data_IF_413074993888
#
_entry.id   IF_413074993888
#
_cell.length_a   1.000
_cell.length_b   1.000
_cell.length_c   1.000
_cell.angle_alpha   90.00
_cell.angle_beta   90.00
_cell.angle_gamma   90.00
#
_symmetry.space_group_name_H-M   'P 1'
#
loop_
_entity.id
_entity.type
_entity.pdbx_description
1 polymer ?
#
# COMPACT_ATOMS: atom_id res chain seq x y z
N UNK A 1 -50.48 -46.15 -48.07
CA UNK A 1 -50.44 -44.63 -47.28
C UNK A 1 -50.35 -44.46 -45.64
N UNK A 2 -49.12 -44.07 -45.58
CA UNK A 2 -48.98 -42.63 -44.27
C UNK A 2 -47.86 -42.41 -44.41
N UNK A 3 -46.79 -41.98 -45.06
CA UNK A 3 -45.33 -41.04 -44.56
C UNK A 3 -45.29 -40.36 -43.32
N UNK A 4 -45.13 -41.11 -41.94
CA UNK A 4 -44.40 -40.03 -40.73
C UNK A 4 -43.38 -39.26 -41.68
N UNK A 5 -43.48 -37.89 -41.40
CA UNK A 5 -42.30 -37.11 -41.03
C UNK A 5 -41.73 -36.71 -39.82
N UNK A 6 -40.89 -37.15 -39.43
CA UNK A 6 -39.85 -36.92 -38.05
C UNK A 6 -39.41 -35.72 -38.31
N UNK A 7 -39.69 -34.25 -37.69
CA UNK A 7 -39.48 -33.18 -37.37
C UNK A 7 -38.12 -32.95 -36.61
N UNK A 8 -37.43 -32.44 -36.68
CA UNK A 8 -36.16 -32.78 -35.70
C UNK A 8 -35.88 -31.40 -35.35
N UNK A 9 -36.34 -30.96 -34.38
CA UNK A 9 -35.95 -29.38 -33.74
C UNK A 9 -34.74 -29.34 -33.34
N UNK A 10 -33.84 -28.35 -34.32
CA UNK A 10 -32.36 -28.47 -33.21
C UNK A 10 -32.63 -26.91 -32.74
N UNK A 11 -32.38 -26.93 -31.32
CA UNK A 11 -32.32 -25.57 -30.54
C UNK A 11 -30.82 -24.96 -30.50
N UNK A 12 -30.62 -24.22 -31.55
CA UNK A 12 -30.04 -22.88 -31.09
C UNK A 12 -29.57 -22.58 -30.52
N UNK A 13 -28.38 -22.81 -29.54
CA UNK A 13 -28.67 -21.99 -27.85
C UNK A 13 -26.98 -21.16 -28.73
N UNK A 14 -27.33 -19.93 -28.97
CA UNK A 14 -26.96 -18.39 -29.04
C UNK A 14 -26.25 -18.60 -27.45
N UNK A 15 -25.14 -18.77 -27.24
CA UNK A 15 -24.42 -18.38 -26.14
C UNK A 15 -24.03 -16.79 -26.67
N UNK A 16 -24.24 -15.89 -25.71
CA UNK A 16 -24.19 -14.53 -25.54
C UNK A 16 -22.41 -15.17 -25.10
N UNK A 17 -21.36 -14.79 -26.03
CA UNK A 17 -19.88 -14.56 -25.59
C UNK A 17 -20.05 -13.14 -25.20
N UNK A 18 -19.83 -13.25 -24.03
CA UNK A 18 -19.48 -11.41 -22.89
C UNK A 18 -18.00 -11.92 -23.18
N UNK A 19 -17.05 -11.25 -24.65
CA UNK A 19 -15.68 -10.99 -24.83
C UNK A 19 -15.57 -10.29 -23.76
N UNK A 20 -14.82 -10.82 -22.61
CA UNK A 20 -13.76 -9.64 -21.40
C UNK A 20 -12.73 -8.97 -22.12
N UNK A 21 -13.40 -8.00 -23.36
CA UNK A 21 -11.83 -6.76 -23.64
C UNK A 21 -11.01 -6.59 -22.23
N UNK A 22 -10.03 -6.74 -22.28
CA UNK A 22 -8.99 -6.33 -21.37
C UNK A 22 -8.97 -4.97 -21.73
N UNK A 23 -8.90 -3.69 -20.74
CA UNK A 23 -8.91 -2.47 -20.68
C UNK A 23 -7.57 -1.69 -21.13
N UNK A 24 -7.64 -1.22 -22.65
CA UNK A 24 -6.43 -0.67 -23.24
C UNK A 24 -5.85 0.48 -22.56
N UNK A 25 -5.00 0.70 -21.86
CA UNK A 25 -4.45 1.91 -21.34
C UNK A 25 -4.85 3.23 -22.30
N UNK A 26 -3.81 2.56 -23.52
CA UNK A 26 -4.01 3.55 -24.84
C UNK A 26 -5.30 4.21 -24.88
N UNK A 27 -6.18 3.93 -24.79
CA UNK A 27 -7.71 3.92 -24.89
C UNK A 27 -7.83 5.49 -23.95
N UNK A 28 -7.56 5.67 -23.24
CA UNK A 28 -8.23 6.37 -21.96
C UNK A 28 -7.10 7.23 -21.14
N UNK A 29 -5.80 7.19 -21.57
CA UNK A 29 -4.43 7.60 -20.86
C UNK A 29 -3.49 7.82 -21.38
N UNK A 30 -2.51 8.91 -21.42
CA UNK A 30 -1.72 9.30 -21.57
C UNK A 30 -0.27 8.70 -20.91
N UNK A 31 0.59 8.52 -21.76
CA UNK A 31 2.47 7.99 -20.67
C UNK A 31 2.47 8.89 -19.85
N UNK A 32 1.80 9.50 -18.96
CA UNK A 32 2.07 10.80 -18.07
C UNK A 32 1.25 10.84 -16.74
N UNK A 33 1.66 10.95 -15.68
CA UNK A 33 1.08 11.25 -14.32
C UNK A 33 0.11 12.09 -13.98
N UNK A 34 -0.76 11.85 -13.89
CA UNK A 34 -1.90 12.81 -12.94
C UNK A 34 -1.52 12.47 -11.01
N UNK A 35 -1.27 13.40 -10.38
CA UNK A 35 -0.99 13.52 -8.93
C UNK A 35 -2.04 13.88 -8.51
N UNK A 36 -2.77 13.83 -7.50
CA UNK A 36 -3.79 14.11 -6.85
C UNK A 36 -4.14 14.36 -5.56
N UNK A 37 -3.42 15.79 -5.02
CA UNK A 37 -3.30 16.00 -3.46
C UNK A 37 -4.80 16.11 -2.97
N UNK A 38 -4.76 15.65 -2.03
CA UNK A 38 -5.69 15.83 -1.01
C UNK A 38 -5.69 16.14 0.49
N UNK A 39 -6.63 17.01 1.10
CA UNK A 39 -6.69 17.04 2.33
C UNK A 39 -7.53 15.93 3.01
N UNK A 40 -7.46 15.36 3.98
CA UNK A 40 -8.30 14.56 4.76
C UNK A 40 -8.74 15.00 6.10
N UNK A 41 -9.63 14.88 6.51
CA UNK A 41 -10.05 16.02 7.52
C UNK A 41 -11.19 15.42 8.58
N UNK A 42 -11.30 15.71 9.91
CA UNK A 42 -11.89 15.41 10.71
C UNK A 42 -11.96 14.82 11.76
N UNK A 43 -12.67 14.47 12.71
CA UNK A 43 -12.47 13.81 13.95
C UNK A 43 -13.47 12.36 14.03
N UNK A 44 -13.03 11.91 15.21
CA UNK A 44 -13.88 10.58 15.40
C UNK A 44 -15.60 10.09 14.83
N UNK A 45 -15.85 11.37 14.80
CA UNK A 45 -17.53 11.25 14.44
C UNK A 45 -17.57 11.75 12.93
N UNK A 46 -17.23 12.63 12.58
CA UNK A 46 -17.15 13.11 11.48
C UNK A 46 -15.60 13.27 10.62
N UNK A 47 -15.60 13.27 9.17
CA UNK A 47 -14.98 13.27 8.24
C UNK A 47 -15.04 13.78 6.71
N UNK A 48 -14.19 14.40 6.42
CA UNK A 48 -14.82 14.88 4.99
C UNK A 48 -13.18 15.20 3.98
N UNK A 49 -13.47 15.00 2.99
CA UNK A 49 -11.91 15.06 1.76
C UNK A 49 -12.28 16.00 0.90
N UNK A 50 -10.92 17.19 1.02
CA UNK A 50 -10.77 17.93 -0.28
C UNK A 50 -9.68 18.19 -0.89
N UNK A 51 -10.11 18.38 -2.01
CA UNK A 51 -9.08 18.70 -2.94
C UNK A 51 -8.35 19.85 -2.93
N UNK A 52 -6.79 19.66 -2.89
CA UNK A 52 -6.13 20.58 -2.12
C UNK A 52 -5.27 20.86 -3.79
N UNK A 53 -4.30 20.21 -4.50
CA UNK A 53 -3.66 20.69 -5.73
C UNK A 53 -3.80 19.42 -6.92
N UNK A 54 -3.78 19.50 -7.92
CA UNK A 54 -3.44 18.79 -9.16
C UNK A 54 -2.57 19.08 -9.96
N UNK A 55 -1.34 18.19 -10.16
CA UNK A 55 0.17 18.21 -10.40
C UNK A 55 0.46 16.96 -11.64
N UNK A 56 1.07 17.38 -12.75
CA UNK A 56 1.55 16.82 -13.74
C UNK A 56 2.79 16.24 -14.10
N UNK A 57 3.02 14.89 -14.12
CA UNK A 57 4.38 14.32 -14.01
C UNK A 57 4.98 13.90 -15.49
N UNK A 58 5.99 14.20 -15.58
CA UNK A 58 5.95 13.64 -17.30
C UNK A 58 6.05 12.43 -18.15
N UNK A 59 5.83 10.99 -16.95
CA UNK A 59 5.77 9.82 -17.53
C UNK A 59 4.82 8.98 -15.97
N UNK A 60 3.85 7.79 -16.72
CA UNK A 60 3.44 6.87 -15.81
C UNK A 60 4.12 6.00 -15.49
N UNK A 61 4.32 5.82 -14.18
CA UNK A 61 5.49 4.53 -13.79
C UNK A 61 4.81 3.62 -13.07
N UNK A 62 3.32 3.66 -13.19
CA UNK A 62 2.49 2.51 -12.91
C UNK A 62 1.92 1.35 -13.48
N UNK A 63 1.20 0.41 -12.93
CA UNK A 63 0.50 -0.57 -13.97
C UNK A 63 -0.19 0.16 -15.49
N UNK A 64 -0.38 -1.03 -16.51
CA UNK A 64 -0.77 -0.29 -17.74
C UNK A 64 -2.11 -1.67 -17.94
N UNK A 65 -2.16 -2.76 -16.96
CA UNK A 65 -3.43 -3.53 -17.01
C UNK A 65 -3.82 -3.11 -15.90
N UNK A 66 -5.15 -4.55 -15.66
CA UNK A 66 -5.86 -4.70 -14.57
C UNK A 66 -6.06 -3.05 -14.24
N UNK A 67 -6.44 -1.54 -15.18
CA UNK A 67 -6.55 -0.71 -14.73
C UNK A 67 -8.12 -0.50 -14.06
N UNK A 68 -9.04 -1.06 -14.01
CA UNK A 68 -10.35 -1.59 -13.23
C UNK A 68 -10.51 -1.89 -12.21
N UNK A 69 -9.36 -3.00 -11.65
CA UNK A 69 -9.56 -3.17 -10.84
C UNK A 69 -8.68 -3.47 -9.48
N UNK A 70 -8.95 -3.66 -8.30
CA UNK A 70 -7.94 -3.40 -7.11
C UNK A 70 -7.85 -5.01 -6.70
N UNK A 71 -6.32 -5.55 -6.79
CA UNK A 71 -5.82 -6.29 -6.15
C UNK A 71 -6.46 -6.82 -4.65
N UNK A 72 -5.96 -5.49 -3.89
CA UNK A 72 -6.54 -5.33 -2.36
C UNK A 72 -7.62 -4.64 -2.38
N UNK A 73 -8.67 -4.61 -1.48
CA UNK A 73 -9.63 -3.49 -1.04
C UNK A 73 -9.31 -2.37 -0.30
N UNK A 74 -8.24 -2.59 0.60
CA UNK A 74 -7.68 -1.03 1.15
C UNK A 74 -8.64 -0.29 2.34
N UNK A 75 -7.99 0.71 3.12
CA UNK A 75 -9.35 1.32 3.69
C UNK A 75 -9.53 2.48 3.06
N UNK A 76 -9.60 3.12 1.88
CA UNK A 76 -9.75 3.57 0.71
C UNK A 76 -9.61 3.44 -0.72
N UNK A 77 -10.26 4.39 -1.59
CA UNK A 77 -9.80 4.40 -2.92
C UNK A 77 -9.86 5.12 -3.48
N UNK A 78 -9.41 5.36 -4.49
CA UNK A 78 -9.70 6.51 -5.52
C UNK A 78 -10.13 5.95 -6.96
N UNK A 79 -11.15 6.19 -7.43
CA UNK A 79 -11.52 5.75 -8.85
C UNK A 79 -12.07 6.54 -9.78
N UNK A 80 -11.34 6.19 -11.32
CA UNK A 80 -11.38 7.48 -12.34
C UNK A 80 -12.57 6.95 -13.22
N UNK A 81 -13.32 7.65 -13.43
CA UNK A 81 -14.70 7.01 -14.78
C UNK A 81 -14.70 8.27 -15.83
N UNK A 82 -14.55 7.47 -17.15
CA UNK A 82 -14.73 8.30 -17.97
C UNK A 82 -16.00 8.93 -17.92
N UNK A 83 -16.17 10.48 -18.27
CA UNK A 83 -17.27 10.94 -18.01
C UNK A 83 -18.32 11.02 -19.17
N UNK A 84 -17.98 10.42 -20.51
CA UNK A 84 -18.99 10.62 -21.51
C UNK A 84 -19.80 8.99 -21.44
N UNK A 85 -19.14 8.22 -20.84
CA UNK A 85 -19.43 6.70 -20.64
C UNK A 85 -20.05 6.36 -19.10
N UNK A 86 -19.50 6.85 -18.37
CA UNK A 86 -19.26 6.63 -16.89
C UNK A 86 -18.98 5.32 -16.67
N UNK A 87 -17.96 4.62 -17.26
CA UNK A 87 -17.00 3.38 -17.17
C UNK A 87 -15.87 3.57 -16.21
N UNK A 88 -15.78 2.76 -15.39
CA UNK A 88 -14.75 2.88 -14.42
C UNK A 88 -13.42 2.41 -15.41
N UNK A 89 -12.29 3.33 -15.18
CA UNK A 89 -11.26 3.11 -16.60
C UNK A 89 -9.91 3.14 -15.24
N UNK A 90 -10.37 3.55 -14.37
CA UNK A 90 -8.86 3.69 -13.79
C UNK A 90 -9.18 3.42 -12.10
N UNK A 91 -8.58 2.77 -10.72
CA UNK A 91 -8.71 2.35 -9.57
C UNK A 91 -7.44 2.22 -8.94
N UNK A 92 -7.23 2.75 -7.80
CA UNK A 92 -6.12 2.23 -6.61
C UNK A 92 -6.52 2.26 -5.35
N UNK A 93 -6.24 1.52 -4.78
CA UNK A 93 -6.31 1.37 -3.63
C UNK A 93 -5.65 1.37 -2.14
N UNK A 94 -6.11 2.11 -0.79
CA UNK A 94 -4.67 2.60 0.08
C UNK A 94 -5.34 2.67 1.68
N UNK A 95 -4.54 2.42 2.18
CA UNK A 95 -4.78 3.24 3.96
C UNK A 95 -3.87 4.11 4.53
N UNK A 96 -4.17 5.49 5.34
CA UNK A 96 -4.32 6.37 5.36
C UNK A 96 -3.46 6.20 7.11
N UNK A 97 -2.48 7.36 7.50
CA UNK A 97 -2.18 7.48 8.62
C UNK A 97 -3.08 8.39 9.14
N UNK A 98 -4.33 8.96 8.50
CA UNK A 98 -5.54 10.24 9.02
C UNK A 98 -6.58 8.30 9.69
N UNK A 99 -6.56 7.44 9.01
CA UNK A 99 -7.21 6.73 9.42
C UNK A 99 -7.00 5.61 10.71
N UNK A 100 -5.74 6.01 10.77
CA UNK A 100 -4.72 5.64 11.91
C UNK A 100 -5.16 6.09 13.29
N UNK A 101 -5.19 8.17 12.97
CA UNK A 101 -5.52 9.09 14.09
C UNK A 101 -7.22 8.83 14.02
N UNK A 102 -7.90 8.79 13.36
CA UNK A 102 -9.11 8.26 13.95
C UNK A 102 -9.82 7.43 15.22
N UNK A 103 -8.96 6.49 15.13
CA UNK A 103 -8.86 5.47 16.77
C UNK A 103 -8.54 6.31 17.94
N UNK A 104 -7.73 7.02 17.83
CA UNK A 104 -6.94 7.59 18.52
C UNK A 104 -7.95 8.45 20.07
N UNK A 105 -7.38 8.46 21.03
CA UNK A 105 -8.37 9.60 22.07
C UNK A 105 -8.34 11.16 21.41
N UNK A 106 -7.07 11.33 20.88
CA UNK A 106 -7.06 12.74 20.54
C UNK A 106 -7.94 12.86 19.37
N UNK A 107 -8.73 11.95 18.30
CA UNK A 107 -9.94 12.15 17.69
C UNK A 107 -11.43 12.53 17.88
N UNK A 108 -11.04 11.97 19.20
CA UNK A 108 -12.76 12.10 19.82
C UNK A 108 -12.58 13.65 20.33
N UNK A 109 -11.64 14.10 20.54
CA UNK A 109 -11.46 15.82 21.21
C UNK A 109 -11.42 16.74 20.26
N UNK A 110 -11.15 16.62 19.16
CA UNK A 110 -10.19 17.42 18.09
C UNK A 110 -10.56 17.16 17.07
N UNK A 111 -10.45 17.97 15.78
CA UNK A 111 -10.55 18.07 14.68
C UNK A 111 -9.47 17.92 13.93
N UNK A 112 -8.78 17.75 12.76
CA UNK A 112 -7.21 17.56 12.71
C UNK A 112 -7.76 17.31 11.00
N UNK A 113 -6.46 17.39 10.62
CA UNK A 113 -6.21 17.81 8.93
C UNK A 113 -4.65 17.00 8.20
N UNK A 114 -4.85 16.17 7.15
CA UNK A 114 -3.25 15.24 7.08
C UNK A 114 -3.46 15.41 5.78
N UNK A 115 -2.43 15.62 5.11
CA UNK A 115 -1.85 15.54 3.61
C UNK A 115 -2.04 13.99 3.14
N UNK A 116 -2.84 13.49 2.11
CA UNK A 116 -2.72 12.81 1.61
C UNK A 116 -2.59 12.94 -0.39
N UNK A 117 -1.77 12.18 -0.69
CA UNK A 117 -1.15 12.19 -2.35
C UNK A 117 -1.64 10.78 -3.07
N UNK A 118 -2.36 11.09 -3.90
CA UNK A 118 -2.44 9.65 -4.80
C UNK A 118 -1.84 9.70 -6.70
N UNK A 119 -1.04 9.04 -7.17
CA UNK A 119 -0.67 8.86 -8.24
C UNK A 119 -1.77 8.05 -9.71
N UNK A 120 -2.16 8.48 -9.91
CA UNK A 120 -3.20 7.70 -11.09
C UNK A 120 -2.35 8.52 -12.89
N UNK A 121 -3.30 7.30 -13.74
CA UNK A 121 -2.78 7.59 -14.97
C UNK A 121 -3.08 9.01 -15.31
N UNK A 122 -2.44 9.40 -16.29
CA UNK A 122 -3.34 11.09 -16.82
C UNK A 122 -4.25 10.95 -17.53
N UNK A 123 -5.77 11.20 -17.46
CA UNK A 123 -6.47 11.07 -18.72
C UNK A 123 -6.26 12.04 -19.60
N UNK A 124 -6.84 11.45 -20.60
CA UNK A 124 -7.15 11.85 -22.53
C UNK A 124 -8.08 12.83 -22.44
N UNK A 125 -9.39 12.51 -21.58
CA UNK A 125 -10.76 13.24 -21.76
C UNK A 125 -11.18 13.72 -20.09
N UNK A 126 -12.53 14.05 -20.32
CA UNK A 126 -12.56 14.56 -18.99
C UNK A 126 -12.90 13.59 -18.32
N UNK A 127 -12.50 13.93 -17.02
CA UNK A 127 -13.02 12.41 -16.26
C UNK A 127 -13.27 12.30 -14.71
N UNK A 128 -14.46 11.87 -14.29
CA UNK A 128 -15.16 12.00 -12.98
C UNK A 128 -13.98 11.30 -11.84
N UNK A 129 -13.43 12.06 -10.85
CA UNK A 129 -12.86 11.25 -10.03
C UNK A 129 -13.59 10.93 -8.54
N UNK A 130 -13.60 9.51 -8.19
CA UNK A 130 -14.09 9.85 -6.98
C UNK A 130 -13.17 9.29 -5.98
N UNK A 131 -12.87 9.83 -4.43
CA UNK A 131 -12.04 9.30 -3.83
C UNK A 131 -12.95 8.82 -2.15
N UNK A 132 -12.92 7.65 -2.19
CA UNK A 132 -13.78 7.29 -0.90
C UNK A 132 -13.09 6.48 0.22
N UNK A 133 -13.19 6.94 1.82
CA UNK A 133 -12.73 6.08 2.56
C UNK A 133 -13.72 4.97 3.30
N UNK A 134 -13.84 4.15 3.75
CA UNK A 134 -14.32 2.86 4.53
C UNK A 134 -14.11 3.50 5.46
N UNK A 135 -15.08 2.46 6.38
CA UNK A 135 -15.69 2.20 7.78
C UNK A 135 -14.70 0.85 8.25
N UNK A 136 -14.62 0.62 9.84
CA UNK A 136 -13.94 -0.48 10.07
C UNK A 136 -14.76 -1.52 9.76
N UNK A 137 -15.73 -1.67 9.17
CA UNK A 137 -17.00 -2.90 8.52
C UNK A 137 -16.94 -2.66 7.24
N UNK A 138 -16.00 -2.02 6.45
CA UNK A 138 -15.89 -1.98 5.41
C UNK A 138 -17.12 -1.49 4.29
N UNK A 139 -17.78 -0.41 4.97
CA UNK A 139 -18.78 0.70 4.39
C UNK A 139 -18.72 1.88 3.83
N UNK A 140 -19.31 2.63 2.80
CA UNK A 140 -18.05 3.90 2.27
C UNK A 140 -18.58 4.81 3.37
N UNK A 141 -18.23 5.40 3.94
CA UNK A 141 -17.97 6.42 4.91
C UNK A 141 -18.15 7.95 4.07
N UNK A 142 -16.84 7.82 4.09
CA UNK A 142 -16.55 9.63 3.40
C UNK A 142 -16.39 9.00 1.79
N UNK A 143 -16.82 10.61 0.97
CA UNK A 143 -16.98 10.28 -0.70
C UNK A 143 -16.46 11.91 -1.26
N UNK A 144 -15.23 12.26 -1.37
CA UNK A 144 -15.24 13.46 -2.79
C UNK A 144 -15.40 13.10 -4.19
N UNK A 145 -16.55 13.28 -4.66
CA UNK A 145 -16.24 13.30 -6.27
C UNK A 145 -15.99 15.21 -7.11
N UNK A 146 -15.36 14.87 -7.84
CA UNK A 146 -14.90 16.21 -8.73
C UNK A 146 -14.45 15.65 -10.28
N UNK A 147 -14.23 16.78 -10.77
CA UNK A 147 -13.74 16.89 -12.60
C UNK A 147 -12.25 16.87 -12.54
N UNK A 148 -11.81 16.10 -13.66
CA UNK A 148 -10.39 16.41 -14.28
C UNK A 148 -10.82 17.35 -15.54
N UNK A 149 -10.14 18.12 -15.86
CA UNK A 149 -9.94 18.55 -17.28
C UNK A 149 -8.65 18.75 -17.62
N UNK A 150 -8.19 17.59 -18.70
CA UNK A 150 -6.64 17.32 -19.11
C UNK A 150 -6.38 19.33 -19.29
N UNK A 151 -6.91 19.55 -20.02
CA UNK A 151 -6.47 21.10 -20.25
C UNK A 151 -6.34 22.22 -19.24
N UNK A 152 -6.77 21.74 -18.34
CA UNK A 152 -6.97 22.88 -17.31
C UNK A 152 -5.52 23.46 -16.54
N UNK A 153 -5.42 24.85 -17.38
CA UNK A 153 -4.05 25.20 -16.97
C UNK A 153 -3.57 25.42 -15.41
N UNK A 154 -4.24 24.93 -14.58
CA UNK A 154 -4.29 24.81 -12.85
C UNK A 154 -3.21 23.58 -12.56
N UNK A 155 -3.30 22.66 -13.43
CA UNK A 155 -2.79 21.12 -13.35
C UNK A 155 -1.34 21.84 -13.62
N UNK A 156 -0.16 21.21 -12.54
CA UNK A 156 1.12 21.94 -12.24
C UNK A 156 1.84 21.26 -12.35
N UNK A 157 2.42 21.48 -13.62
CA UNK A 157 3.79 20.82 -14.22
C UNK A 157 5.25 20.95 -13.26
N UNK A 158 5.18 19.74 -12.76
CA UNK A 158 6.62 19.19 -11.89
C UNK A 158 7.42 17.91 -12.50
N UNK A 159 8.38 17.73 -12.26
CA UNK A 159 9.32 17.21 -12.04
C UNK A 159 9.95 16.83 -13.48
N UNK A 160 10.21 18.09 -14.34
CA UNK A 160 10.50 18.78 -15.74
C UNK A 160 11.83 19.01 -15.63
N UNK A 161 12.06 20.05 -14.60
CA UNK A 161 13.29 20.51 -14.06
C UNK A 161 13.37 20.58 -12.42
N UNK A 162 15.15 20.59 -11.93
CA UNK A 162 15.20 20.28 -10.66
C UNK A 162 14.83 18.87 -10.14
N UNK A 163 15.07 17.87 -10.69
CA UNK A 163 14.76 16.23 -10.66
C UNK A 163 15.46 16.33 -9.26
N UNK A 164 15.20 15.74 -8.14
CA UNK A 164 16.62 15.58 -7.07
C UNK A 164 17.39 14.39 -7.26
N UNK A 165 18.92 14.66 -7.42
CA UNK A 165 19.49 13.24 -7.55
C UNK A 165 18.93 11.96 -7.47
N UNK A 166 19.02 10.97 -8.37
CA UNK A 166 18.96 9.42 -7.63
C UNK A 166 19.66 8.81 -8.43
N UNK A 167 19.63 7.34 -8.15
CA UNK A 167 20.52 6.28 -8.39
C UNK A 167 19.67 4.94 -8.48
N UNK A 168 19.77 4.18 -9.76
CA UNK A 168 19.26 2.88 -9.29
C UNK A 168 20.26 2.03 -8.60
N UNK A 169 19.66 1.40 -7.99
CA UNK A 169 20.13 0.07 -7.04
C UNK A 169 20.43 -1.21 -7.29
N UNK A 170 19.20 -1.72 -8.21
CA UNK A 170 18.38 -2.77 -8.71
C UNK A 170 17.83 -1.97 -9.83
N UNK A 171 18.10 -3.21 -11.02
CA UNK A 171 17.08 -2.95 -11.97
C UNK A 171 16.27 -4.23 -12.55
N UNK A 172 15.08 -3.49 -12.92
CA UNK A 172 14.15 -5.09 -13.66
C UNK A 172 15.24 -5.35 -14.99
N UNK A 173 14.88 -6.48 -15.59
CA UNK A 173 15.19 -7.06 -16.73
C UNK A 173 14.50 -6.55 -18.05
N UNK A 174 12.92 -6.40 -17.89
CA UNK A 174 12.19 -5.49 -18.25
C UNK A 174 10.96 -4.35 -18.06
N UNK A 175 11.54 -3.16 -18.09
CA UNK A 175 11.02 -2.36 -17.74
C UNK A 175 9.41 -1.68 -17.77
N UNK A 176 9.23 -2.25 -18.57
CA UNK A 176 7.47 -1.81 -19.37
C UNK A 176 6.72 -3.24 -18.18
N UNK A 177 7.02 -3.63 -17.33
CA UNK A 177 6.67 -4.53 -16.21
C UNK A 177 7.41 -4.63 -15.14
N UNK A 178 8.07 -3.69 -14.92
CA UNK A 178 8.72 -2.80 -13.55
C UNK A 178 7.94 -2.62 -12.20
N UNK A 179 8.18 -2.95 -11.35
CA UNK A 179 7.49 -2.50 -9.94
C UNK A 179 8.55 -1.68 -9.57
N UNK A 180 8.15 -0.37 -9.42
CA UNK A 180 8.93 1.14 -9.39
C UNK A 180 9.26 1.01 -7.51
N UNK A 181 10.24 0.85 -7.29
CA UNK A 181 10.77 1.18 -5.08
C UNK A 181 11.62 2.54 -5.30
N UNK A 182 11.31 3.28 -4.70
CA UNK A 182 12.33 4.52 -3.81
C UNK A 182 12.13 4.24 -2.93
N UNK A 183 13.63 4.42 -2.41
CA UNK A 183 14.01 5.06 -1.43
C UNK A 183 14.29 6.37 -1.13
N UNK A 184 14.01 6.91 -0.02
CA UNK A 184 13.91 8.45 0.14
C UNK A 184 14.95 8.69 1.13
N UNK A 185 15.99 9.35 1.48
CA UNK A 185 16.77 9.81 2.45
C UNK A 185 16.34 10.95 3.50
N UNK A 186 15.84 10.80 4.54
CA UNK A 186 15.25 11.29 5.83
C UNK A 186 16.17 11.25 6.74
N UNK A 187 17.11 12.62 6.89
CA UNK A 187 17.78 13.28 8.44
C UNK A 187 18.91 12.87 8.01
N UNK A 188 19.29 12.39 6.54
CA UNK A 188 20.65 12.50 5.98
C UNK A 188 20.83 13.90 5.36
N UNK A 189 22.14 14.63 6.20
CA UNK A 189 22.37 15.82 5.24
C UNK A 189 23.84 15.38 3.87
N UNK A 190 23.82 16.58 2.53
CA UNK A 190 24.82 16.34 1.50
C UNK A 190 25.57 15.14 2.09
N UNK A 191 26.95 15.61 3.11
CA UNK A 191 27.71 14.63 3.17
C UNK A 191 27.20 13.43 3.49
N UNK A 192 26.37 13.12 3.65
CA UNK A 192 25.79 11.55 4.70
C UNK A 192 25.43 10.83 3.76
N UNK A 193 24.75 10.94 2.05
CA UNK A 193 24.18 10.39 1.24
C UNK A 193 24.97 9.42 0.74
N UNK A 194 26.40 8.66 1.16
CA UNK A 194 27.06 7.78 0.75
C UNK A 194 26.50 6.63 1.89
N UNK A 195 26.17 7.14 3.32
CA UNK A 195 25.32 6.44 4.40
C UNK A 195 23.94 6.21 3.74
N UNK A 196 23.11 6.69 2.82
CA UNK A 196 22.01 6.72 2.82
C UNK A 196 21.95 5.65 1.82
N UNK A 197 22.80 5.92 0.71
CA UNK A 197 22.89 4.77 -0.30
C UNK A 197 23.14 3.73 0.00
N UNK A 198 24.28 2.90 0.80
CA UNK A 198 24.55 2.08 2.00
C UNK A 198 23.39 1.49 2.70
N UNK A 199 22.59 2.33 3.11
CA UNK A 199 21.77 1.60 3.84
C UNK A 199 20.44 1.54 2.83
N UNK A 200 20.53 1.93 1.84
CA UNK A 200 19.45 1.59 0.52
C UNK A 200 19.81 0.42 -0.06
N UNK A 201 21.34 -0.41 -0.51
CA UNK A 201 21.70 -1.48 -0.75
C UNK A 201 21.15 -2.40 0.01
N UNK A 202 21.84 -2.17 1.80
CA UNK A 202 21.34 -3.32 2.74
C UNK A 202 19.58 -3.79 2.55
N UNK A 203 19.20 -2.62 2.01
CA UNK A 203 17.85 -2.70 2.23
C UNK A 203 16.56 -3.65 1.20
N UNK A 204 17.53 -2.80 0.00
CA UNK A 204 17.43 -4.27 -1.32
C UNK A 204 17.87 -5.61 -1.12
N UNK A 205 19.31 -5.60 -0.43
CA UNK A 205 19.22 -7.59 -0.27
C UNK A 205 18.70 -8.32 0.56
N UNK A 206 18.01 -7.17 1.79
CA UNK A 206 17.73 -7.91 2.94
C UNK A 206 15.69 -8.06 2.08
N UNK A 207 15.39 -7.02 1.29
CA UNK A 207 14.04 -7.51 0.61
C UNK A 207 13.79 -8.38 -0.08
N UNK A 208 14.86 -8.57 -1.01
CA UNK A 208 15.08 -9.60 -2.06
C UNK A 208 15.67 -11.11 -1.38
N UNK A 209 16.13 -11.07 -0.15
CA UNK A 209 16.30 -12.20 0.48
C UNK A 209 15.30 -12.92 1.10
N UNK A 210 13.96 -12.23 0.97
CA UNK A 210 12.87 -12.50 1.86
C UNK A 210 11.88 -13.44 0.83
N UNK A 211 11.12 -14.76 0.52
CA UNK A 211 10.05 -14.89 -0.16
C UNK A 211 9.34 -14.40 -0.60
N UNK A 212 8.75 -14.36 -1.20
CA UNK A 212 8.93 -14.57 -2.81
C UNK A 212 10.10 -13.56 -3.43
N UNK A 213 10.05 -12.17 -2.79
CA UNK A 213 10.71 -10.86 -3.59
C UNK A 213 11.73 -11.05 -4.44
N UNK A 214 12.45 -11.82 -3.64
CA UNK A 214 13.66 -12.71 -4.45
C UNK A 214 13.11 -13.33 -5.07
N UNK A 215 12.56 -14.57 -5.75
CA UNK A 215 12.04 -14.68 -6.74
C UNK A 215 11.44 -14.18 -8.10
N UNK A 216 11.47 -12.79 -7.56
CA UNK A 216 10.66 -11.72 -8.77
C UNK A 216 11.59 -10.82 -9.07
N UNK A 217 12.81 -10.89 -8.47
CA UNK A 217 14.00 -9.67 -8.52
C UNK A 217 13.82 -9.06 -9.81
N UNK A 218 13.67 -9.42 -11.14
CA UNK A 218 13.97 -9.24 -12.16
C UNK A 218 12.53 -8.76 -12.78
N UNK A 219 12.05 -7.85 -11.54
CA UNK A 219 10.55 -7.49 -11.77
C UNK A 219 10.45 -6.19 -10.76
N UNK A 220 11.52 -6.08 -10.36
CA UNK A 220 11.90 -4.62 -9.60
C UNK A 220 12.98 -3.58 -10.36
N UNK A 221 12.29 -2.32 -10.04
CA UNK A 221 13.24 -1.17 -10.03
C UNK A 221 13.30 -0.83 -8.49
N UNK A 222 14.79 -0.83 -7.79
CA UNK A 222 14.92 0.06 -6.57
C UNK A 222 15.87 1.10 -6.90
N UNK A 223 15.33 2.24 -6.62
CA UNK A 223 15.78 3.86 -6.65
C UNK A 223 16.25 4.45 -5.88
N UNK A 224 17.52 4.91 -5.07
CA UNK A 224 17.41 5.60 -4.01
C UNK A 224 17.87 6.90 -4.76
N UNK A 225 16.80 7.96 -4.11
CA UNK A 225 16.55 9.40 -4.13
C UNK A 225 17.59 9.75 -2.77
N UNK A 226 18.35 10.61 -3.77
CA UNK A 226 19.22 11.38 -2.65
C UNK A 226 18.95 13.37 -2.13
N UNK A 227 17.71 13.11 -1.27
CA UNK A 227 16.82 14.12 -0.80
C UNK A 227 18.00 14.40 0.34
N UNK A 228 18.66 15.60 0.32
CA UNK A 228 19.51 15.87 1.51
C UNK A 228 18.33 16.84 2.72
N UNK A 229 18.64 16.70 4.01
CA UNK A 229 18.21 17.35 5.03
C UNK A 229 19.07 18.15 5.70
N UNK A 230 18.88 19.11 6.04
CA UNK A 230 19.24 20.61 6.76
C UNK A 230 20.16 20.25 7.96
N UNK A 231 19.02 19.24 8.42
CA UNK A 231 19.99 18.60 9.75
C UNK A 231 20.15 17.13 9.74
N UNK A 232 21.24 16.40 10.45
CA UNK A 232 21.25 15.47 10.85
C UNK A 232 20.48 14.57 11.80
N UNK A 233 19.69 13.51 11.61
CA UNK A 233 19.03 13.15 12.42
C UNK A 233 17.53 13.14 12.15
N UNK A 234 16.51 12.58 13.03
CA UNK A 234 15.35 12.97 12.65
C UNK A 234 14.77 14.17 14.31
N UNK A 235 13.43 14.04 14.02
CA UNK A 235 12.42 15.17 15.84
C UNK A 235 12.72 13.62 16.32
N UNK A 236 12.72 14.38 17.37
CA UNK A 236 11.99 13.15 18.49
C UNK A 236 11.33 14.56 19.94
N UNK A 237 9.81 14.53 19.19
CA UNK A 237 9.13 15.51 20.47
C UNK A 237 8.95 15.52 21.92
N UNK A 238 9.26 14.31 22.20
CA UNK A 238 9.08 14.04 23.86
C UNK A 238 10.70 14.62 24.07
N UNK A 239 11.52 14.92 24.07
CA UNK A 239 12.38 15.26 24.09
C UNK A 239 12.67 17.05 23.96
N UNK A 240 11.41 17.51 22.99
CA UNK A 240 11.78 19.00 22.43
C UNK A 240 12.96 18.71 21.62
N UNK A 241 13.30 18.04 20.94
CA UNK A 241 14.10 18.04 19.22
C UNK A 241 13.49 18.06 18.35
N UNK A 242 13.60 19.02 17.71
CA UNK A 242 12.72 19.76 16.05
C UNK A 242 13.87 20.06 15.22
N UNK A 243 13.98 19.00 14.20
CA UNK A 243 14.72 19.14 13.38
C UNK A 243 14.19 19.55 12.00
N UNK A 244 15.14 20.25 10.83
CA UNK A 244 14.63 20.38 9.68
C UNK A 244 15.22 19.54 8.75
N UNK A 245 14.50 18.18 8.29
CA UNK A 245 14.78 17.29 7.51
C UNK A 245 13.94 16.93 6.61
N UNK A 246 14.42 16.62 5.22
CA UNK A 246 13.70 16.05 3.77
C UNK A 246 12.23 15.82 3.81
N UNK A 247 11.77 15.46 4.63
CA UNK A 247 9.99 14.81 4.72
C UNK A 247 10.01 15.48 6.57
N UNK A 248 10.28 15.98 6.83
CA UNK A 248 9.91 16.30 8.60
C UNK A 248 9.47 14.97 9.71
N UNK A 249 10.01 14.07 9.49
CA UNK A 249 9.76 12.72 10.00
C UNK A 249 9.65 13.21 11.41
N UNK A 250 9.10 12.69 12.52
CA UNK A 250 8.72 12.56 13.72
C UNK A 250 8.65 11.39 14.61
N UNK A 251 9.53 10.77 15.74
CA UNK A 251 8.76 9.83 16.66
C UNK A 251 7.52 10.86 17.39
N UNK A 252 7.23 10.13 18.50
CA UNK A 252 6.07 10.07 18.87
C UNK A 252 4.78 10.54 18.66
N UNK A 253 5.12 9.84 17.49
CA UNK A 253 3.44 10.07 16.67
C UNK A 253 2.15 9.36 17.15
N UNK A 254 1.00 10.33 17.55
CA UNK A 254 0.27 10.11 18.80
C UNK A 254 0.61 9.43 19.76
N UNK A 255 1.50 10.03 20.34
CA UNK A 255 2.15 9.80 21.59
C UNK A 255 2.31 8.50 21.48
N UNK A 256 2.72 7.62 20.35
CA UNK A 256 3.17 6.65 20.97
C UNK A 256 5.00 6.68 20.66
N UNK A 257 6.07 6.46 21.57
CA UNK A 257 7.58 6.68 22.12
C UNK A 257 8.00 6.41 20.13
N UNK A 258 7.49 5.02 19.81
CA UNK A 258 8.46 4.54 18.66
C UNK A 258 7.48 4.62 17.42
N UNK A 259 6.80 4.99 17.32
CA UNK A 259 6.27 5.35 15.96
C UNK A 259 6.50 6.66 15.31
N UNK A 260 7.49 6.63 14.34
CA UNK A 260 8.27 7.39 13.68
C UNK A 260 7.40 7.87 12.23
N UNK A 261 7.03 8.33 12.15
CA UNK A 261 5.84 8.73 10.35
C UNK A 261 6.34 10.36 10.24
N UNK A 262 5.70 10.84 9.22
CA UNK A 262 5.40 11.94 8.45
C UNK A 262 4.07 12.75 8.30
N UNK A 263 3.53 13.60 8.07
CA UNK A 263 2.58 14.05 7.83
C UNK A 263 2.68 14.96 6.17
N UNK A 264 3.74 14.55 5.97
CA UNK A 264 4.08 15.97 4.61
C UNK A 264 4.27 15.45 3.38
N UNK A 265 3.45 14.47 3.15
CA UNK A 265 3.08 13.95 1.96
C UNK A 265 3.44 14.69 0.72
N UNK A 266 2.93 15.88 0.66
CA UNK A 266 3.15 16.99 -0.58
C UNK A 266 4.53 16.77 -0.89
N UNK A 267 5.34 17.28 0.25
CA UNK A 267 6.98 17.37 0.22
C UNK A 267 7.32 15.87 -0.15
N UNK A 268 7.09 15.05 0.51
CA UNK A 268 7.44 13.70 -0.28
C UNK A 268 7.63 13.60 -1.48
N UNK A 269 6.24 13.56 -1.90
CA UNK A 269 6.09 13.52 -3.11
C UNK A 269 6.88 14.13 -4.12
N UNK A 270 7.28 15.75 -4.15
CA UNK A 270 7.33 16.66 -4.90
C UNK A 270 9.18 16.31 -4.51
N UNK A 271 9.55 15.81 -3.75
CA UNK A 271 11.58 15.15 -3.95
C UNK A 271 10.84 13.93 -4.87
N UNK A 272 9.97 13.37 -5.08
CA UNK A 272 10.28 12.11 -5.50
C UNK A 272 9.77 12.61 -7.83
N UNK A 273 9.21 13.93 -7.79
CA UNK A 273 8.40 13.96 -8.76
C UNK A 273 9.85 14.37 -10.40
N UNK A 274 9.32 13.29 -10.93
CA UNK A 274 9.81 13.02 -12.47
C UNK A 274 10.55 11.80 -12.37
N UNK A 275 10.49 10.92 -11.14
CA UNK A 275 11.53 9.97 -10.77
C UNK A 275 10.09 8.53 -11.09
N UNK A 276 10.60 7.86 -11.91
CA UNK A 276 9.83 6.50 -11.66
C UNK A 276 9.44 6.03 -10.44
N UNK A 277 8.08 5.79 -10.17
CA UNK A 277 8.05 5.16 -8.72
C UNK A 277 6.30 4.67 -8.56
N UNK A 278 6.32 3.29 -7.70
CA UNK A 278 5.40 3.13 -7.20
C UNK A 278 4.77 3.06 -5.97
N UNK A 279 5.71 2.13 -5.25
CA UNK A 279 6.21 2.39 -3.35
C UNK A 279 7.42 3.34 -3.64
N UNK A 280 6.70 3.30 -1.84
CA UNK A 280 8.21 4.40 -0.95
C UNK A 280 8.28 3.69 0.34
N UNK A 281 9.83 3.85 0.25
CA UNK A 281 10.34 3.24 1.33
C UNK A 281 11.26 4.61 2.10
N UNK A 282 11.13 5.30 3.11
CA UNK A 282 11.92 5.79 3.70
C UNK A 282 12.82 5.65 4.86
N UNK A 283 14.18 5.98 4.54
CA UNK A 283 15.16 5.25 5.47
C UNK A 283 15.34 6.47 6.04
N UNK A 284 15.22 6.99 7.78
CA UNK A 284 15.74 7.78 8.56
C UNK A 284 17.22 7.55 9.09
N UNK A 285 17.95 8.50 9.26
CA UNK A 285 19.22 8.13 9.76
C UNK A 285 19.55 8.58 11.21
N UNK A 286 19.33 7.86 12.49
CA UNK A 286 19.04 7.29 14.15
C UNK A 286 19.14 5.91 14.29
N UNK A 287 19.60 5.90 15.47
CA UNK A 287 20.02 4.68 15.90
C UNK A 287 18.48 4.63 16.69
N UNK A 288 17.77 5.36 16.81
CA UNK A 288 16.49 4.86 17.83
C UNK A 288 15.47 4.03 17.07
N UNK A 289 14.91 3.16 17.86
CA UNK A 289 13.99 2.10 17.17
C UNK A 289 12.40 3.02 17.13
N UNK A 290 12.08 2.76 15.75
CA UNK A 290 11.20 3.47 15.01
C UNK A 290 11.10 2.76 13.66
N UNK A 291 9.41 3.03 13.38
CA UNK A 291 9.13 3.07 11.81
C UNK A 291 7.97 2.70 11.61
N UNK A 292 7.20 2.45 10.54
CA UNK A 292 5.84 2.24 10.71
C UNK A 292 5.38 1.91 8.85
N UNK A 293 4.59 1.23 8.30
CA UNK A 293 4.42 0.69 6.89
C UNK A 293 2.90 1.04 7.32
N UNK A 294 2.20 1.46 5.71
CA UNK A 294 1.00 2.03 5.70
C UNK A 294 0.59 1.68 4.37
N UNK A 295 -0.50 0.58 4.04
CA UNK A 295 -0.86 0.28 2.47
C UNK A 295 -0.77 1.31 1.10
N UNK A 296 -0.28 1.31 0.56
CA UNK A 296 -0.09 2.25 -0.64
C UNK A 296 -0.30 3.62 -0.11
N UNK A 297 0.59 4.20 1.07
CA UNK A 297 1.52 5.43 1.43
C UNK A 297 3.27 5.36 1.45
N UNK A 298 3.40 4.97 2.51
CA UNK A 298 4.85 4.50 2.71
C UNK A 298 5.61 3.51 3.77
N UNK A 299 6.19 2.87 3.27
CA UNK A 299 7.55 2.72 4.73
C UNK A 299 7.97 3.81 5.09
N UNK A 300 8.26 3.45 6.07
CA UNK A 300 9.29 4.55 7.08
C UNK A 300 9.73 3.81 8.45
N UNK A 301 11.59 3.64 7.75
CA UNK A 301 12.13 2.85 8.77
C UNK A 301 13.48 3.66 9.12
N UNK A 302 14.17 3.13 10.86
CA UNK A 302 15.37 3.35 10.87
C UNK A 302 16.43 2.62 10.72
N UNK A 303 17.98 3.38 9.99
CA UNK A 303 18.55 2.63 9.70
C UNK A 303 19.77 2.34 10.18
N UNK A 304 19.72 3.21 11.49
CA UNK A 304 20.88 2.64 12.99
C UNK A 304 20.74 1.95 13.52
N UNK A 305 19.46 1.17 13.79
CA UNK A 305 19.07 0.37 14.98
C UNK A 305 19.41 -0.86 14.43
N UNK A 306 19.67 -1.85 15.33
CA UNK A 306 20.46 -3.52 15.17
C UNK A 306 19.38 -3.97 14.43
N UNK A 307 17.95 -3.75 14.63
CA UNK A 307 16.85 -4.36 14.38
C UNK A 307 16.67 -3.95 12.59
N UNK A 308 17.19 -3.06 11.81
CA UNK A 308 17.06 -2.61 10.73
C UNK A 308 16.55 -3.43 9.80
N UNK A 309 17.64 -4.42 9.68
CA UNK A 309 17.19 -5.60 8.16
C UNK A 309 16.10 -6.20 8.40
N UNK A 310 15.67 -6.65 9.20
CA UNK A 310 14.32 -7.32 9.51
C UNK A 310 13.11 -6.51 9.81
N UNK A 311 12.93 -4.99 9.95
CA UNK A 311 12.14 -3.96 10.67
C UNK A 311 11.93 -3.34 8.97
N UNK A 312 12.89 -3.27 8.38
CA UNK A 312 12.37 -2.66 6.81
C UNK A 312 11.75 -3.44 5.73
N UNK A 313 12.05 -4.84 6.37
CA UNK A 313 10.96 -6.18 5.37
C UNK A 313 9.67 -6.42 5.73
N UNK A 314 9.28 -6.27 7.34
CA UNK A 314 8.14 -6.00 7.68
C UNK A 314 7.26 -4.94 7.39
N UNK A 315 7.69 -3.48 7.60
CA UNK A 315 7.19 -2.04 7.37
C UNK A 315 6.75 -2.29 5.45
N UNK A 316 7.48 -3.16 4.65
CA UNK A 316 7.08 -2.98 3.10
C UNK A 316 6.06 -4.50 3.35
N UNK A 317 6.08 -5.39 3.98
CA UNK A 317 4.72 -6.28 3.94
C UNK A 317 3.55 -5.68 4.16
N UNK A 318 3.67 -4.13 5.42
CA UNK A 318 2.34 -3.52 5.23
C UNK A 318 2.26 -2.66 3.99
N UNK A 319 2.86 -1.76 3.90
CA UNK A 319 2.70 -0.82 2.86
C UNK A 319 3.36 -0.88 1.40
N UNK A 320 3.23 -2.18 0.96
CA UNK A 320 3.91 -2.91 -0.42
C UNK A 320 1.90 -4.12 -0.36
N UNK A 321 2.59 -4.73 0.32
CA UNK A 321 1.32 -6.24 0.43
C UNK A 321 0.35 -6.27 1.01
N UNK A 322 -0.19 -5.01 1.82
CA UNK A 322 -1.28 -4.29 2.61
C UNK A 322 -1.42 -5.65 3.57
N UNK A 323 -0.53 -6.38 4.26
CA UNK A 323 -0.61 -7.38 5.22
C UNK A 323 -0.96 -6.96 6.66
N UNK A 324 -1.66 -7.20 6.91
CA UNK A 324 -1.75 -6.86 9.02
C UNK A 324 -0.79 -7.29 9.79
N UNK A 325 -0.35 -6.35 11.03
CA UNK A 325 0.30 -7.89 11.89
C UNK A 325 -0.58 -8.59 12.30
N UNK A 326 0.28 -9.80 12.77
CA UNK A 326 0.51 -11.20 13.23
C UNK A 326 0.73 -11.33 14.78
N UNK A 327 0.92 -10.21 15.42
CA UNK A 327 0.97 -9.50 16.81
C UNK A 327 -0.02 -9.32 17.59
N UNK A 328 -0.17 -9.80 18.33
CA UNK A 328 -1.54 -8.92 19.29
C UNK A 328 -1.29 -8.77 20.33
N UNK A 329 -1.22 -7.25 20.82
CA UNK A 329 -0.98 -6.90 22.54
C UNK A 329 -2.14 -6.18 22.99
N UNK A 330 -2.27 -6.66 24.32
CA UNK A 330 -3.68 -6.10 25.29
C UNK A 330 -3.79 -4.48 25.05
N UNK A 331 -2.71 -3.98 24.90
CA UNK A 331 -2.43 -2.78 24.46
C UNK A 331 -1.64 -1.85 23.81
N UNK A 332 -1.84 -2.29 22.56
CA UNK A 332 -1.48 -1.32 20.87
C UNK A 332 -2.35 -0.79 20.39
N UNK A 333 -2.05 0.63 20.37
CA UNK A 333 -2.52 2.17 19.86
C UNK A 333 -3.46 1.23 18.76
N UNK A 334 -2.66 0.43 18.14
CA UNK A 334 -3.42 -0.08 16.21
C UNK A 334 -4.51 -0.96 16.76
N UNK A 335 -4.50 -2.17 17.66
CA UNK A 335 -5.19 -3.40 18.58
C UNK A 335 -6.51 -2.98 18.04
N UNK A 336 -7.01 -1.69 18.13
CA UNK A 336 -8.57 -1.03 17.58
C UNK A 336 -9.00 -1.13 16.09
N UNK A 337 -8.02 -1.37 15.46
CA UNK A 337 -8.13 -1.16 13.98
C UNK A 337 -8.95 -2.28 13.09
N UNK A 338 -8.96 -3.88 13.41
CA UNK A 338 -9.29 -4.85 13.16
C UNK A 338 -10.56 -4.94 13.93
N UNK A 339 -12.19 -4.68 12.99
CA UNK A 339 -13.48 -5.22 13.83
C UNK A 339 -13.17 -6.85 13.76
N UNK A 340 -14.05 -7.07 14.69
CA UNK A 340 -14.21 -8.51 14.80
C UNK A 340 -15.75 -9.01 14.32
N UNK A 341 -16.46 -8.26 14.10
CA UNK A 341 -17.36 -8.58 13.37
C UNK A 341 -17.74 -8.39 11.98
N UNK A 342 -16.64 -8.04 11.20
CA UNK A 342 -16.40 -8.09 9.54
C UNK A 342 -15.12 -8.88 9.54
N UNK A 343 -15.33 -9.32 8.36
CA UNK A 343 -13.93 -10.10 7.84
C UNK A 343 -12.71 -8.94 7.44
N UNK A 344 -11.35 -8.89 7.99
CA UNK A 344 -10.81 -7.96 7.72
C UNK A 344 -10.26 -7.90 6.05
N UNK A 345 -10.06 -7.50 5.68
CA UNK A 345 -9.37 -7.04 3.64
C UNK A 345 -8.49 -7.84 3.82
N UNK A 346 -7.07 -7.64 4.79
CA UNK A 346 -5.77 -8.14 4.80
C UNK A 346 -5.74 -9.61 4.75
N UNK A 347 -5.15 -9.67 4.12
CA UNK A 347 -5.14 -10.76 3.16
C UNK A 347 -4.62 -12.29 4.35
N UNK A 348 -3.86 -11.91 5.35
CA UNK A 348 -3.10 -13.16 5.94
C UNK A 348 -3.79 -12.84 7.87
N UNK A 349 -5.11 -12.26 8.15
CA UNK A 349 -5.36 -12.28 9.28
C UNK A 349 -6.80 -12.51 8.79
N UNK A 350 -7.73 -13.43 9.64
CA UNK A 350 -9.29 -13.73 9.30
C UNK A 350 -9.72 -13.52 10.63
N UNK A 351 -11.68 -13.61 10.85
CA UNK A 351 -12.12 -13.20 11.71
C UNK A 351 -13.16 -14.31 11.42
N UNK A 352 -13.15 -15.32 10.95
CA UNK A 352 -13.92 -16.09 10.16
C UNK A 352 -14.95 -16.07 9.77
N UNK A 353 -15.62 -14.73 9.30
CA UNK A 353 -17.00 -14.09 8.80
C UNK A 353 -17.20 -14.60 6.97
N UNK A 354 -15.68 -14.53 6.27
CA UNK A 354 -15.62 -14.95 5.01
C UNK A 354 -13.97 -15.20 4.80
N UNK A 355 -13.70 -16.77 5.71
CA UNK A 355 -12.54 -17.30 5.73
C UNK A 355 -12.37 -18.49 3.66
N UNK A 356 -13.26 -18.27 3.13
CA UNK A 356 -13.30 -18.43 2.08
C UNK A 356 -12.52 -18.02 1.04
N UNK A 357 -12.39 -16.94 1.27
CA UNK A 357 -11.38 -15.48 0.48
C UNK A 357 -10.53 -15.21 1.03
N UNK A 358 -9.95 -15.96 2.30
CA UNK A 358 -8.44 -16.22 2.57
C UNK A 358 -7.61 -17.79 2.16
N UNK A 359 -6.63 -18.08 3.31
CA UNK A 359 -6.11 -19.40 2.72
C UNK A 359 -6.68 -20.41 3.08
N UNK A 360 -7.86 -20.60 3.03
CA UNK A 360 -9.04 -21.99 3.44
C UNK A 360 -8.55 -22.66 2.30
N UNK A 361 -8.48 -22.35 1.06
CA UNK A 361 -7.66 -23.30 0.04
C UNK A 361 -6.72 -23.48 0.34
N UNK A 362 -5.54 -23.00 1.00
CA UNK A 362 -3.99 -24.03 1.23
C UNK A 362 -4.53 -24.80 2.56
N UNK A 363 -5.27 -24.74 3.40
CA UNK A 363 -5.25 -25.56 4.29
C UNK A 363 -5.09 -27.35 4.07
N UNK A 364 -4.83 -27.87 4.70
CA UNK A 364 -4.75 -29.63 4.52
C UNK A 364 -6.45 -30.09 4.92
N UNK A 365 -6.50 -31.05 4.30
CA UNK A 365 -7.71 -31.61 4.30
C UNK A 365 -7.85 -32.36 5.44
N UNK A 366 -8.93 -31.78 6.31
CA UNK A 366 -9.05 -31.89 7.82
C UNK A 366 -8.15 -31.03 8.65
N UNK A 367 -7.54 -30.39 8.51
CA UNK A 367 -6.95 -29.38 10.00
C UNK A 367 -8.82 -28.64 10.43
N UNK A 368 -8.08 -28.97 12.11
CA UNK A 368 -9.51 -27.95 12.69
C UNK A 368 -9.15 -26.96 12.72
N UNK A 369 -10.43 -26.01 12.53
CA UNK A 369 -10.85 -24.91 12.44
C UNK A 369 -11.63 -24.35 13.97
N UNK A 370 -10.74 -23.79 14.97
CA UNK A 370 -9.43 -23.33 15.25
C UNK A 370 -8.66 -24.30 15.40
N UNK A 371 -7.46 -24.40 14.67
CA UNK A 371 -5.77 -25.31 14.99
C UNK A 371 -5.66 -25.00 16.54
N UNK A 372 -5.70 -26.15 17.52
CA UNK A 372 -4.98 -26.43 18.36
C UNK A 372 -3.48 -26.06 18.37
N UNK A 373 -3.36 -25.46 19.40
CA UNK A 373 -1.28 -25.17 19.30
C UNK A 373 -1.08 -26.40 19.01
N UNK A 374 -1.25 -27.45 19.65
CA UNK A 374 -0.42 -29.00 20.03
C UNK A 374 -0.61 -29.58 18.86
N UNK A 375 -1.11 -29.39 17.81
CA UNK A 375 -1.04 -29.34 15.98
C UNK A 375 -0.17 -28.70 15.37
N UNK A 376 0.67 -27.61 16.19
CA UNK A 376 1.34 -26.55 15.09
C UNK A 376 1.76 -27.90 14.28
N UNK A 377 2.68 -28.88 14.52
CA UNK A 377 3.90 -29.33 13.56
C UNK A 377 2.83 -30.39 13.17
N UNK A 378 1.71 -31.00 13.08
CA UNK A 378 0.51 -31.60 11.92
C UNK A 378 0.55 -30.59 10.79
N UNK A 379 -0.26 -29.30 11.64
CA UNK A 379 -0.75 -28.38 10.45
C UNK A 379 -0.24 -26.93 10.20
N UNK A 380 1.06 -26.97 9.35
CA UNK A 380 2.00 -25.91 9.47
C UNK A 380 1.17 -24.74 9.11
N UNK A 381 0.32 -24.93 8.17
CA UNK A 381 -0.62 -23.81 8.07
C UNK A 381 -1.75 -24.35 8.49
N UNK A 382 -2.74 -23.26 9.34
CA UNK A 382 -3.68 -23.40 10.08
C UNK A 382 -4.75 -22.08 10.08
N UNK A 383 -5.44 -22.43 11.32
CA UNK A 383 -6.17 -21.54 11.72
C UNK A 383 -5.77 -21.37 13.14
N UNK A 384 -4.79 -20.27 13.72
CA UNK A 384 -4.26 -20.25 15.17
C UNK A 384 -5.02 -19.20 15.81
N UNK A 385 -5.27 -18.83 17.04
CA UNK A 385 -6.14 -17.70 17.74
C UNK A 385 -4.75 -17.13 17.40
N UNK A 386 -4.89 -15.36 17.36
CA UNK A 386 -3.92 -14.51 17.30
C UNK A 386 -3.57 -14.18 19.08
N UNK A 387 -4.42 -13.61 19.74
CA UNK A 387 -4.98 -13.49 20.80
C UNK A 387 -6.06 -14.53 21.69
N UNK A 388 -5.96 -14.86 22.34
CA UNK A 388 -6.99 -16.09 23.02
C UNK A 388 -8.58 -15.49 23.44
N UNK A 389 -9.26 -15.25 22.32
CA UNK A 389 -10.77 -14.65 22.99
C UNK A 389 -11.16 -13.74 22.18
N UNK A 390 -9.63 -13.22 21.31
CA UNK A 390 -10.57 -11.97 20.19
C UNK A 390 -10.95 -12.36 19.30
N UNK A 391 -10.79 -13.18 18.53
CA UNK A 391 -11.81 -13.52 17.56
C UNK A 391 -11.31 -13.64 15.91
N UNK A 392 -9.63 -13.20 16.27
CA UNK A 392 -8.99 -12.97 15.46
C UNK A 392 -7.61 -13.97 14.77
N UNK A 393 -7.74 -14.76 13.68
CA UNK A 393 -6.96 -15.55 13.53
C UNK A 393 -5.34 -15.56 12.68
N UNK A 394 -4.27 -16.23 12.30
CA UNK A 394 -3.38 -16.19 11.91
C UNK A 394 -3.13 -17.58 11.34
N UNK A 395 -2.43 -18.06 9.85
CA UNK A 395 -2.56 -18.51 9.14
C UNK A 395 -1.16 -19.65 9.72
N UNK A 396 -0.15 -19.11 10.31
CA UNK A 396 1.19 -19.73 10.91
C UNK A 396 1.34 -19.03 12.36
N UNK A 397 2.01 -19.99 13.28
CA UNK A 397 2.45 -19.14 14.58
C UNK A 397 3.82 -18.16 14.66
N UNK A 398 4.25 -18.74 13.54
CA UNK A 398 5.71 -17.65 13.45
C UNK A 398 5.57 -16.83 11.90
N UNK A 399 5.82 -15.53 12.26
CA UNK A 399 5.99 -15.02 10.73
C UNK A 399 6.72 -13.40 10.95
N UNK A 400 7.47 -13.29 10.02
CA UNK A 400 7.76 -11.70 9.88
C UNK A 400 7.16 -10.54 9.98
N UNK A 401 5.83 -10.77 9.72
CA UNK A 401 4.49 -10.04 10.41
C UNK A 401 4.20 -9.92 11.96
N UNK A 402 4.60 -11.53 12.78
CA UNK A 402 4.42 -11.35 13.77
C UNK A 402 5.80 -11.10 15.08
N UNK A 403 7.03 -10.97 14.48
CA UNK A 403 8.17 -10.95 15.05
C UNK A 403 9.59 -10.79 14.14
N UNK A 404 10.21 -9.95 14.06
CA UNK A 404 11.60 -9.47 13.38
C UNK A 404 12.68 -10.43 13.73
N UNK A 405 12.52 -11.23 15.27
CA UNK A 405 13.51 -12.36 14.45
C UNK A 405 13.46 -13.88 14.16
N UNK A 406 11.71 -13.85 13.28
CA UNK A 406 11.64 -14.76 12.35
C UNK A 406 12.29 -14.42 10.84
N UNK A 407 12.94 -15.06 10.10
CA UNK A 407 13.91 -14.97 9.07
C UNK A 407 12.94 -14.75 7.84
N UNK A 408 11.53 -15.55 8.24
CA UNK A 408 10.92 -15.62 6.66
C UNK A 408 9.29 -14.84 6.85
N UNK A 409 8.70 -14.47 5.74
CA UNK A 409 7.48 -14.43 6.23
C UNK A 409 6.43 -15.65 5.70
N UNK A 410 5.84 -15.76 6.38
CA UNK A 410 4.74 -17.56 6.79
C UNK A 410 4.03 -17.59 5.15
N UNK A 411 3.67 -19.04 4.91
CA UNK A 411 3.29 -19.40 4.00
C UNK A 411 2.21 -18.33 3.10
N UNK A 412 1.37 -17.91 3.94
CA UNK A 412 0.19 -17.24 3.58
C UNK A 412 0.08 -16.15 3.17
N UNK A 413 1.43 -15.25 4.12
CA UNK A 413 2.11 -14.02 3.63
C UNK A 413 2.76 -13.83 2.21
N UNK A 414 3.70 -14.97 2.23
CA UNK A 414 4.26 -15.18 0.50
C UNK A 414 3.44 -14.99 -0.58
N UNK A 415 2.11 -16.40 -0.21
CA UNK A 415 1.02 -16.50 -1.26
C UNK A 415 0.62 -15.17 -1.74
N UNK A 416 0.14 -14.05 -0.73
CA UNK A 416 -0.29 -13.07 -0.69
C UNK A 416 0.43 -12.10 -1.34
N UNK A 417 1.76 -11.75 -1.11
CA UNK A 417 3.12 -11.20 -1.90
C UNK A 417 2.68 -11.33 -3.38
N UNK A 418 3.17 -12.96 -3.60
CA UNK A 418 3.31 -13.49 -4.46
C UNK A 418 2.04 -12.94 -5.69
N UNK A 419 1.17 -13.27 -5.16
CA UNK A 419 -0.52 -12.79 -5.89
C UNK A 419 -0.16 -11.43 -6.46
N UNK A 420 -0.41 -10.29 -5.38
CA UNK A 420 0.04 -8.30 -5.69
C UNK A 420 1.17 -8.53 -6.71
N UNK A 421 2.06 -9.30 -6.29
CA UNK A 421 3.26 -9.11 -7.87
C UNK A 421 3.02 -9.15 -9.07
N UNK A 422 2.28 -10.38 -9.30
CA UNK A 422 1.29 -10.92 -9.99
C UNK A 422 0.33 -9.96 -10.98
N UNK A 423 -0.38 -9.24 -9.91
CA UNK A 423 -1.48 -8.38 -10.08
C UNK A 423 -0.39 -6.99 -11.34
N UNK A 424 0.77 -6.79 -10.62
CA UNK A 424 1.39 -5.44 -10.79
C UNK A 424 1.85 -5.55 -12.50
N UNK A 425 2.41 -7.18 -12.69
CA UNK A 425 3.42 -7.50 -13.72
C UNK A 425 2.50 -8.34 -14.75
N UNK A 426 1.22 -9.12 -14.60
CA UNK A 426 0.65 -9.84 -15.94
C UNK A 426 -0.56 -8.80 -15.38
#
# INVERSE_FOLDING_TARGET
>A
MRKIKKIVLALLCSGVFTVVQAQDFNQYFENKTLRLDYIFGGNAQEQFIVLDELVRYPEWAGRTHHLSENALRGNGQVRLYDEATNQLIYTTSFSTLFQEWLSTEEAERATKSFENVFLVPFPKQKTKVEVVLFDVNGQEKSTLTHWIQPEDILIHDKGIVGVTPYEYIHQAKDNSKAINVVFVAEGYTAAEMNQFVEAAKVSVDEILKHQPFGQFDDYFNFIAVKSPSTDSGVSVPRKGEWKKTAVASNFDTFYSERYLTTNRLKQLHDLLAGIPYEHIIILANTNVYGGGGIYNSYTLTTTGHKDFKPVVVHEFGHSFAGLADEYFYEQDVLSDFISNQTEPWEQNITTLKDFDAKWKSQLKKGTPVPTPLNQAKKYPIGVYEGLPGNGIYKGELECRMRTNQHDKFCAVCQHAIENLIHFYID
#
